data_IF_684986318597
#
_entry.id   IF_684986318597
#
_cell.length_a   1.000
_cell.length_b   1.000
_cell.length_c   1.000
_cell.angle_alpha   90.00
_cell.angle_beta   90.00
_cell.angle_gamma   90.00
#
_symmetry.space_group_name_H-M   'P 1'
#
loop_
_entity.id
_entity.type
_entity.pdbx_description
1 polymer ?
#
# COMPACT_ATOMS: atom_id res chain seq x y z
N UNK A 1 4.92 4.42 1.49
CA UNK A 1 5.33 2.95 2.40
C UNK A 1 6.56 3.50 3.79
N UNK A 2 6.47 3.34 4.80
CA UNK A 2 7.87 2.94 5.33
C UNK A 2 7.83 1.88 6.38
N UNK A 3 8.81 1.77 6.40
CA UNK A 3 8.83 0.68 6.70
C UNK A 3 8.38 0.34 8.20
N UNK A 4 8.15 1.05 9.22
CA UNK A 4 7.65 1.57 10.85
C UNK A 4 6.26 1.09 10.67
N UNK A 5 5.41 1.31 9.22
CA UNK A 5 4.21 0.93 8.79
C UNK A 5 3.78 -0.35 8.40
N UNK A 6 4.66 -0.99 8.27
CA UNK A 6 4.30 -2.16 7.78
C UNK A 6 3.27 -3.00 8.56
N UNK A 7 2.50 -4.03 7.68
CA UNK A 7 1.40 -4.61 8.52
C UNK A 7 0.89 -4.08 9.72
N UNK A 8 0.53 -3.08 9.53
CA UNK A 8 -0.73 -1.89 10.18
C UNK A 8 -2.29 -2.27 9.66
N UNK A 9 -3.19 -2.12 10.09
CA UNK A 9 -4.34 -3.02 10.00
C UNK A 9 -4.56 -2.08 8.46
N UNK A 10 -4.31 -1.06 7.90
CA UNK A 10 -4.85 -0.43 6.71
C UNK A 10 -4.07 -1.46 5.29
N UNK A 11 -3.05 -2.19 5.89
CA UNK A 11 -2.30 -2.94 5.26
C UNK A 11 -2.88 -4.14 5.13
N UNK A 12 -3.79 -4.87 6.12
CA UNK A 12 -4.94 -5.64 6.00
C UNK A 12 -6.05 -5.35 5.44
N UNK A 13 -6.35 -4.29 5.14
CA UNK A 13 -7.25 -4.13 3.97
C UNK A 13 -7.15 -3.51 2.81
N UNK A 14 -6.01 -3.24 2.19
CA UNK A 14 -5.34 -3.06 1.21
C UNK A 14 -4.87 -4.24 0.30
N UNK A 15 -4.37 -5.05 1.24
CA UNK A 15 -4.03 -6.41 0.26
C UNK A 15 -5.02 -7.44 0.25
N UNK A 16 -6.01 -7.44 1.03
CA UNK A 16 -7.45 -8.28 0.63
C UNK A 16 -7.72 -7.39 -0.24
N UNK A 17 -8.19 -6.15 -0.28
CA UNK A 17 -8.81 -6.03 -1.02
C UNK A 17 -8.33 -5.71 -2.55
N UNK A 18 -6.28 -6.10 -2.87
CA UNK A 18 -6.00 -6.62 -3.74
C UNK A 18 -6.33 -7.55 -4.41
N UNK A 19 -6.12 -8.52 -2.91
CA UNK A 19 -6.24 -10.09 -3.49
C UNK A 19 -7.88 -10.39 -4.19
N UNK A 20 -8.74 -9.33 -3.88
CA UNK A 20 -10.05 -9.44 -3.61
C UNK A 20 -10.19 -9.23 -5.32
N UNK A 21 -9.46 -8.01 -6.06
CA UNK A 21 -9.61 -7.61 -7.39
C UNK A 21 -8.70 -8.24 -8.15
N UNK A 22 -7.82 -9.34 -7.85
CA UNK A 22 -6.99 -9.78 -8.87
C UNK A 22 -7.56 -11.13 -8.99
N UNK A 23 -8.04 -11.29 -10.31
CA UNK A 23 -8.81 -12.75 -10.89
C UNK A 23 -7.69 -12.99 -11.22
N UNK A 24 -7.63 -14.57 -11.99
CA UNK A 24 -6.50 -15.42 -12.79
C UNK A 24 -5.92 -14.85 -13.70
N UNK A 25 -6.43 -13.85 -14.05
CA UNK A 25 -6.32 -13.21 -15.62
C UNK A 25 -5.21 -11.68 -15.65
N UNK A 26 -4.98 -11.87 -14.01
CA UNK A 26 -4.75 -10.18 -13.68
C UNK A 26 -3.30 -10.35 -12.92
N UNK A 27 -2.45 -9.68 -13.93
CA UNK A 27 -1.00 -9.40 -13.03
C UNK A 27 -0.53 -8.19 -11.95
N UNK A 28 -1.16 -8.16 -11.10
CA UNK A 28 -0.54 -6.88 -10.19
C UNK A 28 0.28 -6.37 -10.27
N UNK A 29 0.72 -4.88 -9.98
CA UNK A 29 1.86 -4.07 -9.54
C UNK A 29 1.59 -3.39 -8.66
N UNK A 30 2.53 -3.17 -7.67
CA UNK A 30 2.31 -2.29 -6.65
C UNK A 30 3.87 -1.53 -6.88
N UNK A 31 3.45 -0.21 -6.74
CA UNK A 31 4.18 0.74 -6.63
C UNK A 31 4.49 1.14 -4.63
N UNK A 32 5.47 1.14 -4.63
CA UNK A 32 5.26 2.02 -3.07
C UNK A 32 6.14 3.29 -2.84
N UNK A 33 4.63 3.96 -2.74
CA UNK A 33 6.13 5.64 -2.15
C UNK A 33 6.70 5.56 -1.46
N UNK A 34 7.82 4.48 -1.31
CA UNK A 34 8.93 4.12 -0.48
C UNK A 34 9.56 5.67 0.39
N UNK A 35 9.39 5.57 1.78
CA UNK A 35 10.37 6.45 2.11
C UNK A 35 11.16 5.77 2.95
N UNK A 36 12.30 5.86 2.79
CA UNK A 36 13.16 5.06 3.62
C UNK A 36 13.70 5.48 5.28
N UNK A 37 13.37 6.69 5.58
CA UNK A 37 13.36 6.99 6.89
C UNK A 37 12.17 7.11 8.09
N UNK A 38 12.51 6.35 8.82
CA UNK A 38 11.01 6.69 10.29
C UNK A 38 11.42 8.18 10.80
N UNK A 39 10.05 8.62 10.57
CA UNK A 39 9.82 9.59 11.00
C UNK A 39 9.84 10.31 12.39
N UNK A 40 9.72 9.09 12.85
CA UNK A 40 9.98 9.25 14.84
C UNK A 40 8.29 9.06 15.77
N UNK A 41 7.32 8.79 14.65
CA UNK A 41 5.90 9.17 15.58
C UNK A 41 6.01 8.06 16.34
N UNK A 42 4.95 7.18 17.23
CA UNK A 42 4.65 6.67 17.73
C UNK A 42 3.57 5.71 17.42
N UNK A 43 3.45 6.47 15.58
CA UNK A 43 1.82 5.80 15.59
C UNK A 43 2.11 4.41 14.59
N UNK A 44 1.53 3.64 13.79
CA UNK A 44 1.58 2.71 12.77
C UNK A 44 1.89 1.43 13.36
N UNK A 45 1.55 1.17 14.31
CA UNK A 45 1.15 -0.28 15.09
C UNK A 45 0.00 -0.71 15.54
N UNK A 46 -0.79 -0.21 15.32
CA UNK A 46 -2.57 -0.93 15.16
C UNK A 46 -2.49 -2.11 14.59
N UNK A 47 -2.20 -3.48 15.58
CA UNK A 47 -2.19 -4.46 15.23
C UNK A 47 -3.39 -5.15 15.98
N UNK A 48 -4.54 -4.16 16.50
CA UNK A 48 -5.76 -5.32 16.53
C UNK A 48 -6.16 -6.15 16.14
N UNK A 49 -6.10 -5.74 14.11
CA UNK A 49 -6.58 -6.94 13.80
C UNK A 49 -5.64 -8.16 14.09
N UNK A 50 -4.80 -8.80 15.08
CA UNK A 50 -4.20 -9.92 15.45
C UNK A 50 -5.24 -10.47 15.98
N UNK A 51 -6.00 -9.72 17.09
CA UNK A 51 -6.57 -10.30 18.68
C UNK A 51 -7.62 -10.41 17.94
N UNK A 52 -8.38 -9.83 17.21
CA UNK A 52 -9.56 -9.76 16.72
C UNK A 52 -10.23 -10.49 15.60
N UNK A 53 -10.76 -11.56 15.52
CA UNK A 53 -11.19 -13.19 15.00
C UNK A 53 -11.79 -12.49 13.56
N UNK A 54 -12.51 -11.53 13.60
CA UNK A 54 -13.44 -10.92 12.27
C UNK A 54 -12.46 -10.72 10.98
N UNK A 55 -11.38 -10.38 11.36
CA UNK A 55 -9.87 -9.58 10.55
C UNK A 55 -9.33 -10.91 9.79
N UNK A 56 -9.44 -12.34 9.98
CA UNK A 56 -8.72 -13.15 9.93
C UNK A 56 -9.63 -13.87 9.00
N UNK A 57 -11.44 -13.56 8.74
CA UNK A 57 -12.30 -13.93 7.85
C UNK A 57 -12.15 -13.01 6.14
N UNK A 58 -11.40 -11.98 6.42
CA UNK A 58 -11.37 -11.00 5.29
C UNK A 58 -10.77 -11.72 4.45
N UNK A 59 -9.52 -12.51 4.83
CA UNK A 59 -8.40 -13.15 4.24
C UNK A 59 -7.27 -14.19 4.86
N UNK A 60 -7.72 -15.33 4.79
CA UNK A 60 -7.00 -16.22 6.14
C UNK A 60 -5.71 -16.20 5.26
N UNK A 61 -4.87 -16.19 4.51
CA UNK A 61 -4.08 -16.72 3.95
C UNK A 61 -3.30 -15.34 3.92
N UNK A 62 -3.32 -13.91 3.78
CA UNK A 62 -2.72 -13.12 4.26
C UNK A 62 -2.80 -12.16 5.95
N UNK A 63 -3.68 -12.93 6.38
CA UNK A 63 -3.59 -13.18 8.00
C UNK A 63 -2.29 -13.45 8.62
N UNK A 64 -2.40 -14.54 8.64
CA UNK A 64 -1.38 -15.92 8.64
C UNK A 64 0.10 -15.32 7.95
N UNK A 65 -0.03 -14.72 6.88
CA UNK A 65 1.29 -14.41 6.68
C UNK A 65 2.24 -12.86 7.29
N UNK A 66 1.17 -12.04 7.06
CA UNK A 66 1.10 -10.85 7.53
C UNK A 66 1.71 -11.18 9.53
N UNK A 67 0.77 -12.17 10.21
CA UNK A 67 1.11 -12.36 11.06
C UNK A 67 2.76 -12.64 11.59
N UNK A 68 3.37 -13.45 10.12
CA UNK A 68 4.85 -14.21 10.69
C UNK A 68 5.76 -13.34 10.44
N UNK A 69 5.45 -11.95 9.71
CA UNK A 69 6.35 -11.09 8.95
C UNK A 69 7.64 -10.96 10.49
N UNK A 70 8.65 -11.12 9.89
CA UNK A 70 9.69 -11.49 11.15
C UNK A 70 10.20 -9.83 11.35
N UNK A 71 10.21 -9.09 9.86
CA UNK A 71 10.90 -7.40 10.65
C UNK A 71 9.26 -6.98 9.94
N UNK A 72 8.79 -6.05 10.35
CA UNK A 72 8.21 -4.90 9.75
C UNK A 72 8.77 -4.55 8.81
N UNK A 73 9.37 -4.65 7.32
CA UNK A 73 9.38 -4.16 6.53
C UNK A 73 8.82 -4.05 5.00
N UNK A 74 9.03 -3.33 4.23
CA UNK A 74 8.64 -3.66 2.98
C UNK A 74 9.24 -4.65 1.76
N UNK A 75 10.27 -4.67 2.42
CA UNK A 75 11.40 -6.03 2.18
C UNK A 75 10.54 -7.09 2.26
N UNK A 76 10.29 -7.23 3.52
CA UNK A 76 9.52 -9.16 3.98
C UNK A 76 8.61 -8.57 3.36
N UNK A 77 8.06 -7.31 3.71
CA UNK A 77 6.35 -7.61 2.85
C UNK A 77 6.39 -8.20 0.99
N UNK A 78 7.20 -7.72 0.64
CA UNK A 78 7.28 -8.35 -0.89
C UNK A 78 7.95 -9.86 -1.09
N UNK A 79 8.47 -10.30 -0.26
CA UNK A 79 8.42 -11.66 -0.08
C UNK A 79 7.46 -12.56 0.57
N UNK A 80 6.89 -12.07 1.15
CA UNK A 80 5.13 -12.83 1.74
C UNK A 80 4.83 -13.45 0.46
N UNK A 81 4.32 -14.96 1.13
CA UNK A 81 3.82 -15.71 0.00
C UNK A 81 2.15 -15.36 -0.06
N UNK A 82 1.48 -13.84 0.18
CA UNK A 82 0.09 -13.91 0.46
C UNK A 82 0.31 -13.74 -0.89
N UNK A 83 1.31 -12.87 -2.06
CA UNK A 83 0.89 -12.12 -3.09
C UNK A 83 0.67 -13.12 -4.44
N UNK A 84 -0.31 -12.56 -5.16
CA UNK A 84 -0.86 -13.08 -6.32
C UNK A 84 0.74 -13.61 -7.45
N UNK A 85 0.54 -15.00 -7.84
CA UNK A 85 1.53 -15.29 -8.61
C UNK A 85 2.23 -13.64 -9.67
N UNK A 86 3.45 -13.64 -9.53
CA UNK A 86 3.87 -13.03 -10.87
C UNK A 86 3.67 -11.11 -10.92
N UNK A 87 3.43 -10.94 -9.14
CA UNK A 87 3.04 -9.86 -8.52
C UNK A 87 4.32 -8.74 -9.05
N UNK A 88 4.53 -7.72 -9.66
CA UNK A 88 5.44 -6.64 -9.45
C UNK A 88 5.66 -5.81 -8.71
N UNK A 89 6.70 -5.51 -8.29
CA UNK A 89 7.04 -4.78 -7.06
C UNK A 89 7.98 -3.18 -7.84
N UNK A 90 7.23 -2.02 -7.38
CA UNK A 90 8.71 -1.01 -7.40
C UNK A 90 8.71 0.08 -5.75
N UNK A 91 10.21 -0.76 -5.32
CA UNK A 91 10.31 0.06 -4.08
C UNK A 91 11.54 1.32 -3.93
N UNK A 92 11.53 1.78 -5.53
CA UNK A 92 12.31 2.94 -5.33
C UNK A 92 12.14 4.34 -4.05
N UNK A 93 13.68 4.80 -3.77
CA UNK A 93 13.04 6.10 -2.44
C UNK A 93 12.09 7.11 -3.40
N UNK A 94 10.98 7.34 -2.88
CA UNK A 94 10.46 8.72 -3.56
C UNK A 94 11.80 9.47 -3.12
N UNK A 95 11.94 10.47 -4.56
CA UNK A 95 13.01 11.20 -4.67
C UNK A 95 12.57 13.27 -4.41
N UNK A 96 13.05 13.91 -3.75
CA UNK A 96 12.52 14.97 -4.10
C UNK A 96 12.20 15.80 -5.21
N UNK A 97 11.42 16.60 -5.56
CA UNK A 97 9.91 16.79 -6.30
C UNK A 97 10.51 17.35 -7.75
N UNK A 98 12.39 17.59 -7.53
CA UNK A 98 12.68 18.05 -9.12
C UNK A 98 12.77 16.42 -10.13
N UNK A 99 13.32 15.46 -9.63
CA UNK A 99 13.85 14.08 -9.55
C UNK A 99 12.02 13.10 -9.94
N UNK A 100 10.92 13.49 -9.47
CA UNK A 100 9.64 12.70 -9.73
C UNK A 100 9.40 12.28 -10.78
N UNK A 101 9.91 13.04 -11.85
CA UNK A 101 9.45 12.65 -13.48
C UNK A 101 10.18 11.43 -13.72
N UNK A 102 11.62 11.28 -13.46
CA UNK A 102 12.55 10.50 -13.51
C UNK A 102 12.04 8.81 -12.88
N UNK A 103 11.59 9.08 -11.78
CA UNK A 103 11.21 8.19 -10.49
C UNK A 103 9.77 7.91 -11.11
N UNK A 104 8.74 8.45 -11.89
CA UNK A 104 7.81 8.24 -12.47
C UNK A 104 8.35 7.10 -13.30
N UNK A 105 8.82 7.71 -14.35
CA UNK A 105 9.70 6.71 -15.66
C UNK A 105 9.34 5.50 -15.19
N UNK A 106 10.43 5.41 -14.20
CA UNK A 106 11.34 4.16 -13.95
C UNK A 106 10.22 3.00 -13.28
N UNK A 107 9.68 3.85 -12.45
CA UNK A 107 7.92 3.36 -12.06
C UNK A 107 7.33 2.62 -12.50
N UNK A 108 7.26 3.69 -13.90
CA UNK A 108 6.21 2.96 -15.12
C UNK A 108 6.98 1.74 -15.88
N UNK A 109 8.04 1.49 -16.00
CA UNK A 109 8.91 0.66 -16.76
C UNK A 109 8.92 0.01 -15.59
N UNK A 110 9.36 -0.26 -14.64
CA UNK A 110 9.33 -1.35 -13.85
C UNK A 110 7.83 -2.49 -13.60
N UNK A 111 6.67 -1.73 -13.81
CA UNK A 111 5.45 -2.33 -13.75
C UNK A 111 4.51 -2.08 -15.24
N UNK A 112 5.43 -2.47 -16.07
CA UNK A 112 4.99 -2.01 -17.92
C UNK A 112 4.05 -3.28 -18.30
N UNK A 113 4.39 -4.68 -17.53
CA UNK A 113 3.55 -5.87 -17.51
C UNK A 113 2.36 -6.09 -16.82
N UNK A 114 2.24 -5.13 -15.40
CA UNK A 114 1.26 -5.41 -14.81
C UNK A 114 -0.27 -5.08 -15.51
N UNK A 115 -1.15 -5.38 -15.53
CA UNK A 115 -2.09 -5.17 -16.09
C UNK A 115 -3.01 -4.23 -14.78
N UNK A 116 -3.34 -4.09 -13.41
CA UNK A 116 -3.82 -3.39 -12.61
C UNK A 116 -2.37 -3.07 -11.65
N UNK A 117 -2.55 -1.66 -11.34
CA UNK A 117 -1.54 -0.91 -10.80
C UNK A 117 -2.13 0.16 -9.49
N UNK A 118 -1.53 -0.90 -8.09
CA UNK A 118 -1.70 -0.47 -7.32
C UNK A 118 -0.34 0.94 -6.59
N UNK A 119 -1.23 2.01 -6.13
CA UNK A 119 -0.34 2.89 -5.74
C UNK A 119 -0.32 2.98 -4.65
N UNK A 120 0.65 2.92 -3.70
CA UNK A 120 0.62 2.60 -1.81
C UNK A 120 1.03 4.60 -1.46
N UNK A 121 0.43 5.58 -1.56
CA UNK A 121 1.27 6.59 -0.81
C UNK A 121 0.67 6.70 0.67
N UNK A 122 2.07 7.00 1.10
CA UNK A 122 1.81 6.68 2.68
C UNK A 122 1.27 8.18 3.23
N UNK A 123 0.94 8.03 4.49
CA UNK A 123 0.02 9.17 4.95
C UNK A 123 0.55 9.83 5.95
N UNK A 124 1.45 10.89 5.15
CA UNK A 124 2.08 11.93 6.09
C UNK A 124 2.60 13.37 5.15
N UNK A 125 1.43 13.51 3.81
CA UNK A 125 1.07 14.90 3.10
C UNK A 125 0.03 15.27 3.45
N UNK A 126 0.07 15.89 4.29
CA UNK A 126 -1.58 16.64 5.18
C UNK A 126 -1.58 17.89 3.99
N UNK A 127 -0.78 17.83 2.74
CA UNK A 127 -1.54 18.59 1.64
C UNK A 127 -2.70 17.63 0.61
N UNK A 128 -3.38 16.96 1.56
CA UNK A 128 -4.33 16.04 0.99
C UNK A 128 -5.03 16.14 -0.17
N UNK A 129 -5.07 15.55 -1.36
CA UNK A 129 -5.67 16.15 -2.42
C UNK A 129 -4.58 16.88 -3.55
N UNK A 130 -3.68 17.35 -3.53
CA UNK A 130 -3.46 18.20 -4.29
C UNK A 130 -1.66 17.56 -4.81
N UNK A 131 -1.27 16.70 -3.65
CA UNK A 131 -0.21 16.05 -4.15
C UNK A 131 -0.68 14.95 -5.34
N UNK A 132 -1.30 14.13 -4.48
CA UNK A 132 -1.94 12.80 -5.08
C UNK A 132 -2.83 13.14 -6.89
N UNK A 133 -3.28 14.48 -6.43
CA UNK A 133 -3.77 14.89 -8.70
C UNK A 133 -2.79 15.04 -8.83
N UNK A 134 -1.77 15.66 -8.33
CA UNK A 134 -0.51 16.46 -8.91
C UNK A 134 0.19 15.14 -9.69
N UNK A 135 0.54 14.05 -8.87
CA UNK A 135 1.11 12.66 -9.08
C UNK A 135 0.17 11.76 -10.77
N UNK A 136 -0.81 11.80 -10.25
CA UNK A 136 -1.70 11.67 -11.50
C UNK A 136 -0.95 11.48 -12.77
N UNK A 137 -0.46 13.61 -12.91
CA UNK A 137 0.22 13.16 -14.34
C UNK A 137 0.66 12.79 -14.59
N UNK A 138 1.75 12.34 -13.70
CA UNK A 138 2.74 11.09 -14.21
C UNK A 138 2.77 9.67 -14.37
N UNK A 139 1.37 9.50 -13.99
CA UNK A 139 0.72 8.12 -14.23
C UNK A 139 -0.60 8.26 -14.84
N UNK A 140 -0.65 9.17 -15.58
CA UNK A 140 -1.57 8.71 -16.76
C UNK A 140 -0.63 8.23 -17.86
N UNK A 141 -0.86 7.04 -18.59
CA UNK A 141 -1.02 6.64 -20.01
C UNK A 141 -2.10 6.31 -20.21
N UNK A 142 -2.20 6.63 -22.02
CA UNK A 142 -2.85 6.34 -22.82
C UNK A 142 -3.42 5.09 -22.54
N UNK A 143 -4.81 4.77 -21.98
CA UNK A 143 -5.81 3.61 -21.26
C UNK A 143 -5.85 3.15 -20.95
N UNK A 144 -5.12 3.71 -19.02
CA UNK A 144 -5.46 3.46 -17.66
C UNK A 144 -6.49 4.00 -17.58
N UNK A 145 -7.75 3.53 -16.65
CA UNK A 145 -8.37 4.26 -16.05
C UNK A 145 -7.53 3.92 -14.70
N UNK A 146 -7.97 5.55 -13.70
CA UNK A 146 -7.54 5.56 -12.53
C UNK A 146 -9.23 5.79 -11.18
N UNK A 147 -8.95 5.52 -10.52
CA UNK A 147 -9.69 5.05 -8.47
C UNK A 147 -9.00 5.08 -8.38
N UNK A 148 -9.89 6.22 -7.02
CA UNK A 148 -9.35 6.40 -5.25
C UNK A 148 -10.21 5.58 -5.02
N UNK A 149 -9.42 4.92 -4.01
CA UNK A 149 -10.32 4.14 -2.65
C UNK A 149 -9.44 4.72 -1.24
N UNK A 150 -10.62 4.95 -0.43
CA UNK A 150 -10.14 5.65 1.14
C UNK A 150 -10.71 5.32 1.98
N UNK A 151 -10.17 4.34 2.81
CA UNK A 151 -10.40 3.44 3.92
C UNK A 151 -10.65 4.03 5.46
N UNK A 152 -11.80 4.16 5.77
CA UNK A 152 -12.24 4.81 7.11
C UNK A 152 -11.21 4.49 8.01
N UNK A 153 -10.33 5.05 8.63
CA UNK A 153 -10.31 4.61 9.55
C UNK A 153 -10.68 5.26 11.23
N UNK A 154 -10.80 4.59 11.64
CA UNK A 154 -11.41 4.37 12.97
C UNK A 154 -11.18 5.71 13.96
N UNK A 155 -11.41 7.18 13.96
CA UNK A 155 -11.54 8.15 14.75
C UNK A 155 -12.01 7.11 15.77
N UNK A 156 -10.95 7.31 16.76
CA UNK A 156 -10.63 7.06 18.04
C UNK A 156 -11.71 8.01 19.14
N UNK A 157 -12.84 8.96 18.16
CA UNK A 157 -13.84 9.58 18.94
C UNK A 157 -15.07 9.27 18.49
N UNK A 158 -15.48 8.15 18.66
CA UNK A 158 -17.05 7.47 18.68
C UNK A 158 -16.81 7.17 20.12
N UNK A 159 -16.57 8.14 21.30
CA UNK A 159 -17.51 8.37 22.10
C UNK A 159 -18.89 8.33 22.01
N UNK A 160 -19.72 7.18 22.05
CA UNK A 160 -21.07 6.83 21.97
C UNK A 160 -21.87 8.07 23.85
N UNK A 161 -22.08 8.70 23.83
CA UNK A 161 -22.10 9.89 24.55
C UNK A 161 -23.49 8.84 25.30
N UNK A 162 -23.38 8.10 25.99
CA UNK A 162 -24.33 7.58 27.40
C UNK A 162 -24.63 9.07 28.25
#
# INVERSE_FOLDING_TARGET
>A
MRDQYVGDVSDVLKFAFLRALNGDDRKPGVAWYYVPTDDGRPDGRHLEWRDEPEWKTLDTRLHSELWKLPDRSVEALERALFWPEGVLFHRAPVPSRAHRSDWAVSMRASLASANIVFLDPTTDWVTRVKSTRRFRKYLKCDNRAERSFSFPFRDATCRTKS
#
